data_IF_309879940672
#
_entry.id   IF_309879940672
#
_cell.length_a   1.000
_cell.length_b   1.000
_cell.length_c   1.000
_cell.angle_alpha   90.00
_cell.angle_beta   90.00
_cell.angle_gamma   90.00
#
_symmetry.space_group_name_H-M   'P 1'
#
loop_
_entity.id
_entity.type
_entity.pdbx_description
1 polymer ?
#
# COMPACT_ATOMS: atom_id res chain seq x y z
N UNK A 1 -17.04 -33.50 -0.60
CA UNK A 1 -16.68 -32.11 -1.36
C UNK A 1 -16.05 -31.65 -2.82
N UNK A 2 -16.57 -30.48 -3.28
CA UNK A 2 -16.08 -30.27 -4.33
C UNK A 2 -16.63 -28.74 -4.77
N UNK A 3 -15.82 -28.10 -5.55
CA UNK A 3 -16.57 -26.64 -5.86
C UNK A 3 -15.81 -26.47 -7.20
N UNK A 4 -16.76 -25.21 -8.11
CA UNK A 4 -16.03 -24.93 -9.25
C UNK A 4 -14.79 -24.17 -9.28
N UNK A 5 -14.23 -24.04 -10.39
CA UNK A 5 -12.74 -23.73 -10.45
C UNK A 5 -12.99 -21.98 -11.02
N UNK A 6 -13.29 -20.95 -10.50
CA UNK A 6 -13.63 -20.11 -10.81
C UNK A 6 -12.53 -19.21 -11.63
N UNK A 7 -12.69 -18.56 -12.72
CA UNK A 7 -11.80 -17.69 -13.22
C UNK A 7 -11.95 -16.74 -12.32
N UNK A 8 -10.89 -15.25 -12.86
CA UNK A 8 -10.81 -14.06 -12.48
C UNK A 8 -12.00 -13.11 -12.22
N UNK A 9 -12.37 -12.90 -13.30
CA UNK A 9 -13.48 -11.99 -13.90
C UNK A 9 -14.74 -13.04 -12.81
N UNK A 10 -15.00 -14.00 -12.39
CA UNK A 10 -16.11 -14.59 -11.82
C UNK A 10 -15.76 -14.44 -10.42
N UNK A 11 -14.36 -14.63 -9.66
CA UNK A 11 -14.02 -14.05 -8.22
C UNK A 11 -14.30 -13.01 -8.04
N UNK A 12 -13.87 -11.69 -8.93
CA UNK A 12 -14.34 -10.74 -8.43
C UNK A 12 -15.42 -10.15 -8.61
N UNK A 13 -16.55 -11.03 -9.14
CA UNK A 13 -17.82 -10.19 -9.28
C UNK A 13 -19.03 -11.65 -8.34
N UNK A 14 -18.34 -12.36 -7.22
CA UNK A 14 -18.90 -13.26 -6.43
C UNK A 14 -19.35 -12.19 -5.47
N UNK A 15 -21.03 -12.74 -5.24
CA UNK A 15 -21.83 -12.00 -4.09
C UNK A 15 -21.21 -12.27 -2.73
N UNK A 16 -19.94 -13.11 -2.27
CA UNK A 16 -19.38 -13.28 -0.95
C UNK A 16 -18.25 -12.57 -1.12
N UNK A 17 -17.06 -12.77 -1.88
CA UNK A 17 -16.48 -11.78 -2.35
C UNK A 17 -16.06 -10.03 -2.11
N UNK A 18 -17.69 -9.37 -2.67
CA UNK A 18 -17.88 -8.28 -2.55
C UNK A 18 -18.84 -8.18 -0.90
N UNK A 19 -19.93 -9.14 -0.60
CA UNK A 19 -19.92 -8.83 1.01
C UNK A 19 -19.19 -8.67 1.56
N UNK A 20 -18.17 -9.58 1.80
CA UNK A 20 -16.35 -9.71 2.41
C UNK A 20 -15.73 -8.51 2.46
N UNK A 21 -15.87 -7.60 1.33
CA UNK A 21 -14.96 -6.56 0.67
C UNK A 21 -13.60 -7.08 0.99
N UNK A 22 -13.72 -7.70 -0.10
CA UNK A 22 -12.25 -8.73 -0.54
C UNK A 22 -11.58 -8.22 -1.53
N UNK A 23 -11.96 -7.10 -1.69
CA UNK A 23 -11.55 -5.84 -3.23
C UNK A 23 -12.09 -4.60 -2.72
N UNK A 24 -10.42 -3.84 -2.47
CA UNK A 24 -10.81 -2.62 -2.28
C UNK A 24 -10.28 -1.83 -3.65
N UNK A 25 -11.08 -0.91 -3.43
CA UNK A 25 -10.55 0.78 -4.47
C UNK A 25 -9.39 1.46 -3.73
N UNK A 26 -8.72 1.93 -4.63
CA UNK A 26 -7.76 2.98 -4.34
C UNK A 26 -7.18 3.76 -5.08
N UNK A 27 -7.26 5.48 -4.59
CA UNK A 27 -6.94 6.05 -5.08
C UNK A 27 -5.43 6.19 -5.93
N UNK A 28 -4.70 6.12 -6.80
CA UNK A 28 -3.14 5.67 -7.09
C UNK A 28 -3.43 7.54 -7.81
N UNK A 29 -2.28 8.41 -7.38
CA UNK A 29 -1.33 9.46 -8.22
C UNK A 29 -1.26 9.34 -9.57
N UNK A 30 -1.01 8.76 -9.94
CA UNK A 30 -0.53 8.21 -11.24
C UNK A 30 -0.85 7.20 -12.35
N UNK A 31 -1.69 6.29 -11.62
CA UNK A 31 -2.72 5.35 -12.32
C UNK A 31 -4.10 5.64 -12.02
N UNK A 32 -4.87 6.52 -11.41
CA UNK A 32 -6.01 6.75 -10.99
C UNK A 32 -6.85 5.66 -10.29
N UNK A 33 -8.10 5.29 -10.00
CA UNK A 33 -8.60 4.40 -9.74
C UNK A 33 -8.27 2.91 -9.73
N UNK A 34 -7.61 2.42 -8.92
CA UNK A 34 -6.69 0.86 -8.80
C UNK A 34 -8.18 -0.38 -7.89
N UNK A 35 -8.15 -1.51 -8.52
CA UNK A 35 -8.94 -2.48 -7.50
C UNK A 35 -7.68 -3.20 -7.17
N UNK A 36 -7.64 -3.47 -5.81
CA UNK A 36 -6.63 -4.38 -5.34
C UNK A 36 -7.19 -5.53 -4.53
N UNK A 37 -6.85 -6.69 -4.36
CA UNK A 37 -6.95 -7.52 -3.30
C UNK A 37 -6.78 -6.88 -1.90
N UNK A 38 -7.48 -7.45 -0.78
CA UNK A 38 -7.55 -6.79 0.35
C UNK A 38 -7.16 -8.00 1.60
N UNK A 39 -7.08 -8.14 2.86
CA UNK A 39 -6.29 -8.79 3.28
C UNK A 39 -7.41 -9.73 3.40
N UNK A 40 -6.90 -11.03 3.53
CA UNK A 40 -7.80 -12.20 3.83
C UNK A 40 -8.20 -12.49 4.92
N UNK A 41 -7.70 -11.79 6.09
CA UNK A 41 -8.03 -11.44 7.39
C UNK A 41 -8.99 -10.49 8.03
N UNK A 42 -9.75 -11.22 9.18
CA UNK A 42 -9.99 -9.86 9.64
C UNK A 42 -10.30 -9.95 11.32
N UNK A 43 -9.91 -9.35 11.66
CA UNK A 43 -10.22 -9.16 13.38
C UNK A 43 -10.96 -8.19 13.92
N UNK A 44 -12.05 -8.61 14.88
CA UNK A 44 -12.94 -8.11 15.30
C UNK A 44 -12.96 -6.44 15.97
N UNK A 45 -10.95 -6.42 16.99
CA UNK A 45 -10.89 -5.09 17.46
C UNK A 45 -9.57 -4.30 16.47
N UNK A 46 -9.48 -4.87 15.35
CA UNK A 46 -8.32 -3.94 14.69
C UNK A 46 -9.26 -3.80 13.37
N UNK A 47 -9.16 -2.21 13.08
CA UNK A 47 -9.55 -1.87 11.64
C UNK A 47 -8.33 -2.40 11.08
N UNK A 48 -8.55 -3.44 10.07
CA UNK A 48 -7.12 -4.06 8.97
C UNK A 48 -7.27 -2.55 7.19
N UNK A 49 -8.76 -2.50 7.39
CA UNK A 49 -8.94 -1.31 6.24
C UNK A 49 -8.07 -0.23 6.03
N UNK A 50 -7.92 0.42 7.05
CA UNK A 50 -6.84 1.93 7.15
C UNK A 50 -5.90 1.43 6.52
N UNK A 51 -4.89 0.67 7.47
CA UNK A 51 -3.61 0.62 6.28
C UNK A 51 -3.62 0.26 4.92
N UNK A 52 -4.69 -0.60 4.64
CA UNK A 52 -4.40 -0.93 2.99
C UNK A 52 -4.84 -0.12 2.20
N UNK A 53 -5.79 1.46 2.63
CA UNK A 53 -6.12 2.06 1.99
C UNK A 53 -4.78 3.24 1.35
N UNK A 54 -3.63 3.12 1.69
CA UNK A 54 -2.38 4.11 1.62
C UNK A 54 -1.94 3.46 0.54
N UNK A 55 -1.51 4.31 -0.54
CA UNK A 55 -0.62 3.85 -1.40
C UNK A 55 0.73 3.73 -1.21
N UNK A 56 1.33 2.28 -1.72
CA UNK A 56 2.50 2.15 -2.11
C UNK A 56 3.48 3.51 -1.85
N UNK A 57 4.13 3.11 -1.15
CA UNK A 57 5.42 4.55 -1.15
C UNK A 57 6.66 4.90 -2.51
N UNK A 58 6.47 5.91 -3.21
CA UNK A 58 7.49 6.19 -4.24
C UNK A 58 9.02 5.82 -3.68
N UNK A 59 9.74 5.25 -4.59
CA UNK A 59 11.34 5.50 -3.95
C UNK A 59 11.77 6.61 -3.94
N UNK A 60 12.38 6.55 -1.84
CA UNK A 60 12.99 7.51 -1.51
C UNK A 60 12.15 8.13 -0.57
N UNK A 61 10.31 8.45 -1.13
CA UNK A 61 9.69 8.74 -0.21
C UNK A 61 9.78 9.12 1.19
N UNK A 62 10.35 8.43 1.84
CA UNK A 62 10.29 8.51 3.39
C UNK A 62 11.67 8.95 3.82
N UNK A 63 12.80 8.91 2.89
CA UNK A 63 14.14 8.91 3.15
C UNK A 63 14.33 10.35 4.23
N UNK A 64 14.04 11.35 4.11
CA UNK A 64 14.08 12.48 4.81
C UNK A 64 13.04 12.14 6.11
N UNK A 65 12.64 12.00 6.40
CA UNK A 65 11.16 11.70 7.50
C UNK A 65 12.21 10.97 8.57
N UNK A 66 12.16 9.41 7.76
CA UNK A 66 13.41 8.51 8.14
C UNK A 66 14.70 8.92 9.30
N UNK A 67 15.58 9.50 8.11
CA UNK A 67 16.64 10.48 8.64
C UNK A 67 16.67 11.09 10.00
N UNK A 68 15.38 11.91 9.80
CA UNK A 68 15.08 13.37 10.80
C UNK A 68 14.75 12.16 11.94
N UNK A 69 13.96 11.43 12.41
CA UNK A 69 13.48 10.70 13.69
C UNK A 69 14.94 9.94 13.86
N UNK A 70 16.25 9.61 13.38
CA UNK A 70 17.36 9.01 13.21
C UNK A 70 18.15 10.15 13.48
N UNK A 71 17.94 11.60 13.91
CA UNK A 71 18.66 12.46 14.45
C UNK A 71 19.74 12.76 13.24
N UNK A 72 19.63 13.00 12.45
CA UNK A 72 20.52 13.52 11.35
C UNK A 72 19.91 14.90 11.18
N UNK A 73 20.98 16.38 11.17
CA UNK A 73 20.52 17.08 10.54
C UNK A 73 20.44 17.28 8.83
N UNK A 74 19.53 18.52 9.17
CA UNK A 74 19.51 18.91 7.88
C UNK A 74 20.36 18.74 6.37
N UNK A 75 21.59 19.51 7.08
CA UNK A 75 22.71 19.85 6.31
C UNK A 75 23.54 18.21 6.08
N UNK A 76 23.30 17.16 7.08
CA UNK A 76 23.48 15.92 6.73
C UNK A 76 22.97 15.25 5.64
N UNK A 77 21.52 15.49 5.74
CA UNK A 77 21.02 14.51 4.78
C UNK A 77 20.77 15.57 3.59
N UNK A 78 21.31 16.40 3.20
CA UNK A 78 21.31 17.19 2.16
C UNK A 78 22.65 16.80 1.36
N UNK A 79 23.84 16.24 2.44
CA UNK A 79 25.05 15.85 1.98
C UNK A 79 25.08 14.32 1.80
N UNK A 80 24.26 13.74 2.28
CA UNK A 80 23.96 12.57 1.30
C UNK A 80 23.52 12.14 0.67
N UNK A 81 22.38 13.26 0.19
CA UNK A 81 21.00 12.91 -1.11
C UNK A 81 22.76 13.48 -2.33
N UNK A 82 23.24 14.33 -2.07
CA UNK A 82 24.45 15.34 -3.03
C UNK A 82 25.47 13.71 -3.21
N UNK A 83 25.81 13.04 -2.33
CA UNK A 83 26.82 11.85 -2.53
C UNK A 83 26.44 11.23 -2.86
N UNK A 84 24.94 10.80 -3.43
CA UNK A 84 24.35 9.57 -4.00
C UNK A 84 23.89 8.64 -2.96
N UNK A 85 24.27 8.75 -1.64
CA UNK A 85 23.92 7.94 -0.58
C UNK A 85 22.68 7.79 0.15
N UNK A 86 21.65 8.85 -0.26
CA UNK A 86 20.11 8.91 0.14
C UNK A 86 19.58 9.57 -1.42
N UNK A 87 18.82 8.19 -1.69
CA UNK A 87 17.65 8.71 -2.97
C UNK A 87 17.05 9.76 -3.03
N UNK A 88 16.95 10.85 -3.21
CA UNK A 88 16.42 11.95 -3.68
C UNK A 88 15.81 12.25 -5.04
N UNK A 89 14.68 12.58 -5.41
CA UNK A 89 14.67 13.01 -6.73
C UNK A 89 13.23 14.32 -6.86
#
# INVERSE_FOLDING_TARGET
PSAKVQRIDEVINDPQIQARGMILEQEHPKFGKLRLPNLPFRFSDCDTNAPMQKVAPDMGQHNVEVAQKLGYSNEQILAMQSDGVLFSK
#
